data_IF_462375058478
#
_entry.id   IF_462375058478
#
_cell.length_a   1.000
_cell.length_b   1.000
_cell.length_c   1.000
_cell.angle_alpha   90.00
_cell.angle_beta   90.00
_cell.angle_gamma   90.00
#
_symmetry.space_group_name_H-M   'P 1'
#
loop_
_entity.id
_entity.type
_entity.pdbx_description
1 polymer ?
#
# COMPACT_ATOMS: atom_id res chain seq x y z
N UNK A 1 -0.19 -12.46 18.17
CA UNK A 1 -0.53 -12.42 16.57
C UNK A 1 0.25 -11.12 16.40
N UNK A 2 1.53 -11.06 15.64
CA UNK A 2 0.85 -9.55 15.09
C UNK A 2 0.86 -9.37 13.46
N UNK A 3 -0.70 -9.04 14.03
CA UNK A 3 -1.53 -8.47 12.75
C UNK A 3 -1.05 -6.85 12.07
N UNK A 4 -1.29 -6.27 11.00
CA UNK A 4 -0.93 -5.37 10.76
C UNK A 4 -2.31 -4.18 11.67
N UNK A 5 -2.15 -3.47 12.31
CA UNK A 5 -2.89 -2.68 13.04
C UNK A 5 -3.83 -1.94 11.85
N UNK A 6 -5.44 -2.31 12.61
CA UNK A 6 -6.55 -1.15 11.60
C UNK A 6 -6.29 -0.07 11.16
N UNK A 7 -5.65 1.05 12.19
CA UNK A 7 -5.41 1.61 11.95
C UNK A 7 -4.18 2.19 10.50
N UNK A 8 -3.10 1.36 10.36
CA UNK A 8 -2.42 1.12 9.16
C UNK A 8 -3.04 0.66 7.86
N UNK A 9 -4.22 -0.07 7.63
CA UNK A 9 -4.89 -0.41 6.90
C UNK A 9 -5.69 1.25 6.61
N UNK A 10 -6.05 1.88 7.49
CA UNK A 10 -7.24 3.09 7.00
C UNK A 10 -6.04 3.84 6.54
N UNK A 11 -4.75 4.62 7.16
CA UNK A 11 -3.91 5.45 6.68
C UNK A 11 -3.61 5.02 5.22
N UNK A 12 -3.18 4.10 5.30
CA UNK A 12 -2.86 3.40 3.69
C UNK A 12 -4.05 4.00 2.38
N UNK A 13 -5.18 3.30 2.89
CA UNK A 13 -6.28 3.51 1.82
C UNK A 13 -6.33 5.02 1.94
N UNK A 14 -6.32 5.54 2.88
CA UNK A 14 -6.31 7.33 3.08
C UNK A 14 -5.58 8.30 2.26
N UNK A 15 -4.50 7.47 2.30
CA UNK A 15 -3.33 7.99 1.77
C UNK A 15 -3.59 7.84 0.20
N UNK A 16 -3.57 6.24 -0.34
CA UNK A 16 -3.78 6.07 -1.85
C UNK A 16 -5.02 6.89 -2.22
N UNK A 17 -5.93 7.13 -1.86
CA UNK A 17 -7.06 7.88 -2.22
C UNK A 17 -6.89 9.13 -2.48
N UNK A 18 -5.87 9.94 -1.83
CA UNK A 18 -5.22 11.28 -2.83
C UNK A 18 -5.18 11.52 -4.10
N UNK A 19 -4.34 10.38 -4.60
CA UNK A 19 -3.94 10.42 -5.93
C UNK A 19 -4.99 9.50 -6.84
N UNK A 20 -4.61 10.77 -8.16
CA UNK A 20 -5.44 10.12 -8.88
C UNK A 20 -4.51 8.78 -9.57
N UNK A 21 -3.30 8.46 -9.47
CA UNK A 21 -2.57 6.87 -9.97
C UNK A 21 -3.55 6.06 -9.52
N UNK A 22 -3.17 4.89 -10.21
CA UNK A 22 -3.51 3.24 -9.74
C UNK A 22 -2.37 3.00 -9.12
N UNK A 23 -2.43 2.41 -7.85
CA UNK A 23 -1.56 2.13 -6.74
C UNK A 23 -2.05 0.64 -6.57
N UNK A 24 -1.24 -0.39 -6.76
CA UNK A 24 -1.54 -1.74 -6.71
C UNK A 24 -0.33 -2.48 -5.36
N UNK A 25 -0.66 -2.95 -4.48
CA UNK A 25 -0.01 -3.31 -3.29
C UNK A 25 -0.07 -4.82 -3.75
N UNK A 26 1.23 -5.53 -4.06
CA UNK A 26 1.30 -7.07 -4.63
C UNK A 26 1.99 -7.90 -2.99
N UNK A 27 1.36 -8.82 -2.50
CA UNK A 27 2.04 -9.63 -1.73
C UNK A 27 1.63 -10.91 -2.31
N UNK A 28 2.99 -12.10 -1.95
CA UNK A 28 2.70 -13.07 -2.35
C UNK A 28 2.32 -13.17 -4.14
N UNK A 29 0.89 -14.04 -4.07
CA UNK A 29 0.31 -14.43 -5.13
C UNK A 29 -0.87 -13.80 -5.57
N UNK A 30 -0.92 -12.63 -4.45
CA UNK A 30 -1.76 -11.78 -4.39
C UNK A 30 -1.45 -10.18 -4.79
N UNK A 31 -2.99 -9.43 -5.87
CA UNK A 31 -2.73 -7.74 -5.81
C UNK A 31 -3.89 -7.02 -5.62
N UNK A 32 -3.85 -6.45 -5.18
CA UNK A 32 -4.71 -5.23 -4.63
C UNK A 32 -4.54 -3.97 -4.52
N UNK A 33 -5.45 -2.95 -4.82
CA UNK A 33 -5.74 -1.90 -5.01
C UNK A 33 -5.87 -1.23 -3.84
N UNK A 34 -4.74 -0.18 -3.34
CA UNK A 34 -4.53 0.58 -2.33
C UNK A 34 -5.61 1.27 -1.68
N UNK A 35 -6.89 1.76 -2.61
CA UNK A 35 -8.25 2.43 -2.61
C UNK A 35 -8.43 1.63 -2.23
N UNK A 36 -8.97 -0.38 -1.99
CA UNK A 36 -9.98 -1.11 -1.25
C UNK A 36 -9.73 -1.08 -0.67
N UNK A 37 -10.52 -0.40 0.46
CA UNK A 37 -10.59 -0.95 2.15
C UNK A 37 -10.72 -2.81 2.19
N UNK A 38 -11.70 -2.78 2.03
CA UNK A 38 -12.04 -4.20 2.25
C UNK A 38 -11.13 -5.33 1.64
N UNK A 39 -10.58 -4.86 0.47
CA UNK A 39 -9.47 -6.18 -0.35
C UNK A 39 -7.78 -5.62 0.87
N UNK A 40 -7.39 -4.55 1.34
CA UNK A 40 -6.34 -4.27 2.15
C UNK A 40 -7.07 -5.24 3.69
N UNK A 41 -8.15 -4.81 3.97
CA UNK A 41 -8.46 -5.69 5.41
C UNK A 41 -8.21 -7.67 4.80
N UNK A 42 -7.90 -7.39 3.74
CA UNK A 42 -8.19 -9.28 3.87
C UNK A 42 -6.49 -9.74 3.18
N UNK A 43 -5.84 -8.45 2.75
CA UNK A 43 -4.54 -8.56 2.17
C UNK A 43 -3.46 -8.41 3.76
N UNK A 44 -3.90 -7.35 4.14
CA UNK A 44 -2.54 -6.75 4.98
C UNK A 44 -2.51 -7.24 6.12
N UNK A 45 -2.08 -9.16 6.54
CA UNK A 45 -2.12 -10.05 7.50
C UNK A 45 -0.96 -10.62 7.59
N UNK A 46 0.37 -9.80 8.48
CA UNK A 46 1.52 -10.33 9.06
C UNK A 46 3.06 -9.76 8.07
N UNK A 47 3.91 -10.41 8.11
CA UNK A 47 5.30 -9.48 7.99
C UNK A 47 5.42 -10.37 6.41
N UNK A 48 4.77 -9.53 5.38
CA UNK A 48 5.39 -10.11 3.94
C UNK A 48 5.92 -8.93 3.28
N UNK A 49 6.74 -9.30 2.12
CA UNK A 49 7.48 -8.63 1.23
C UNK A 49 6.50 -7.82 0.40
N UNK A 50 6.04 -6.73 0.69
CA UNK A 50 5.04 -5.67 0.12
C UNK A 50 5.77 -5.30 -1.39
N UNK A 51 4.84 -4.83 -2.03
CA UNK A 51 5.34 -4.68 -3.74
C UNK A 51 4.83 -3.50 -3.69
N UNK A 52 4.87 -2.17 -4.24
CA UNK A 52 4.31 -1.04 -5.10
C UNK A 52 4.43 -1.14 -6.19
N UNK A 53 3.56 -0.92 -6.58
CA UNK A 53 2.84 -0.67 -8.26
C UNK A 53 1.90 0.33 -8.76
N UNK A 54 2.79 1.65 -9.13
CA UNK A 54 1.81 2.61 -8.74
C UNK A 54 2.06 3.15 -10.62
N UNK A 55 1.00 3.50 -11.05
CA UNK A 55 1.07 4.41 -12.77
C UNK A 55 -0.38 4.95 -12.81
N UNK A 56 0.51 6.34 -13.33
CA UNK A 56 -0.51 7.55 -13.59
C UNK A 56 0.60 9.13 -13.62
N UNK A 57 -0.45 10.02 -13.48
CA UNK A 57 -0.14 11.28 -13.70
C UNK A 57 1.02 11.63 -12.66
N UNK A 58 0.62 11.27 -11.28
CA UNK A 58 0.85 11.58 -10.11
C UNK A 58 1.79 10.53 -9.35
N UNK A 59 1.95 9.44 -10.38
CA UNK A 59 2.85 8.46 -9.41
C UNK A 59 4.05 8.74 -8.89
N UNK A 60 5.05 9.89 -9.08
CA UNK A 60 5.77 9.53 -8.13
C UNK A 60 5.95 10.26 -6.69
N UNK A 61 4.63 11.16 -6.82
CA UNK A 61 4.18 11.82 -5.23
C UNK A 61 3.62 11.33 -4.69
N UNK A 62 2.84 10.26 -5.05
CA UNK A 62 2.23 8.91 -5.00
C UNK A 62 3.25 7.96 -4.51
N UNK A 63 4.28 7.79 -4.91
CA UNK A 63 5.42 6.68 -4.69
C UNK A 63 6.01 7.11 -3.49
N UNK A 64 6.38 8.12 -2.99
CA UNK A 64 6.94 8.99 -1.89
C UNK A 64 5.78 9.19 -0.80
N UNK A 65 4.82 8.95 -1.02
CA UNK A 65 3.54 9.50 0.12
C UNK A 65 3.42 7.93 1.02
N UNK A 66 3.08 6.75 -0.63
CA UNK A 66 2.69 5.64 0.28
C UNK A 66 3.92 4.90 0.78
N UNK A 67 5.09 5.15 0.38
CA UNK A 67 6.63 4.85 1.33
C UNK A 67 6.67 5.35 2.50
N UNK A 68 6.01 6.68 2.73
CA UNK A 68 6.36 7.12 3.94
C UNK A 68 5.19 6.50 4.66
N UNK A 69 4.07 6.38 4.76
CA UNK A 69 2.91 6.03 5.12
C UNK A 69 3.44 4.29 5.59
N UNK A 70 3.81 3.77 5.19
CA UNK A 70 4.11 2.20 4.89
C UNK A 70 5.27 2.09 6.09
N UNK A 71 6.37 3.16 5.88
CA UNK A 71 7.70 2.88 6.90
C UNK A 71 6.75 3.48 8.13
N UNK A 72 6.21 4.54 8.14
CA UNK A 72 5.40 4.97 9.65
C UNK A 72 4.54 3.90 10.23
N UNK A 73 4.07 2.60 9.52
CA UNK A 73 3.46 1.76 10.70
C UNK A 73 4.29 0.34 10.47
N UNK A 74 5.84 0.44 10.58
CA UNK A 74 6.96 -0.07 10.60
C UNK A 74 6.83 -1.69 9.29
N UNK A 75 6.33 -1.04 8.34
CA UNK A 75 5.85 -1.92 7.38
C UNK A 75 7.07 -1.77 6.17
N UNK A 76 7.94 -3.08 5.55
CA UNK A 76 8.86 -2.89 4.60
C UNK A 76 7.85 -2.91 3.05
N UNK A 77 8.53 -2.31 2.61
CA UNK A 77 8.06 -1.86 0.89
C UNK A 77 9.07 -1.98 0.07
N UNK A 78 8.99 -2.62 -0.97
CA UNK A 78 9.27 -2.38 -2.60
C UNK A 78 8.69 -1.69 -3.46
N UNK A 79 9.34 -0.19 -3.84
CA UNK A 79 8.46 0.23 -5.00
C UNK A 79 9.50 -0.20 -6.49
N UNK A 80 8.02 -0.72 -7.07
CA UNK A 80 8.85 -1.32 -8.52
C UNK A 80 8.40 -0.15 -9.81
N UNK A 81 9.39 0.02 -10.40
CA UNK A 81 8.74 1.34 -11.63
C UNK A 81 8.08 0.48 -12.05
N UNK A 82 6.91 1.03 -12.38
CA UNK A 82 5.89 0.89 -13.64
C UNK A 82 5.80 1.66 -15.06
#
# INVERSE_FOLDING_TARGET
MSGIEPRAIVEINQTASRYTSSIVIRVDNRSIDAKSILGLSFTLFGSQAYKLEIYGPDAEEAKAAMTEVFEKHGLSVEVLEG
#
